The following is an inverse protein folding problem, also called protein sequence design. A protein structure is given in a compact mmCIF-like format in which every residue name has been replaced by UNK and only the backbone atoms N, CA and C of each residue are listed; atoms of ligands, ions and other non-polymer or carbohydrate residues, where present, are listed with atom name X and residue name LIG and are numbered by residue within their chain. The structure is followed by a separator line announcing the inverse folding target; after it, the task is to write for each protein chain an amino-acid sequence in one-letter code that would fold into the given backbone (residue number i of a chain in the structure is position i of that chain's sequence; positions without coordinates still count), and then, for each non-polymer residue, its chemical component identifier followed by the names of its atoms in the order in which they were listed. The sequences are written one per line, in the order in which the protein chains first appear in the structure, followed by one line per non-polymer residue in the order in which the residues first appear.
data_IF_900626994311
#
_entry.id   IF_900626994311
#
_cell.length_a   1.000
_cell.length_b   1.000
_cell.length_c   1.000
_cell.angle_alpha   90.00
_cell.angle_beta   90.00
_cell.angle_gamma   90.00
#
_symmetry.space_group_name_H-M   'P 1'
#
loop_
_entity.id
_entity.type
_entity.pdbx_description
1 polymer ?
#
# COMPACT_ATOMS: atom_id res chain seq x y z
N UNK A 1 80.62 -0.10 6.55
CA UNK A 1 81.37 0.01 7.53
C UNK A 1 80.77 1.66 8.19
N UNK A 2 79.59 1.86 8.98
CA UNK A 2 78.90 1.33 10.29
C UNK A 2 77.68 1.96 10.76
N UNK A 3 77.27 0.35 10.94
CA UNK A 3 76.06 0.17 11.75
C UNK A 3 75.47 0.74 12.78
N UNK A 4 74.28 1.34 13.05
CA UNK A 4 73.22 0.94 14.44
C UNK A 4 72.79 2.26 14.98
N UNK A 5 71.99 2.16 15.56
CA UNK A 5 70.79 2.79 16.14
C UNK A 5 70.05 4.00 15.88
N UNK A 6 69.09 3.57 15.79
CA UNK A 6 67.68 2.89 16.11
C UNK A 6 67.53 3.50 17.61
N UNK A 7 66.40 4.82 17.51
CA UNK A 7 65.74 5.19 19.15
C UNK A 7 65.41 6.76 18.26
N UNK A 8 64.41 7.25 18.40
CA UNK A 8 62.96 6.69 19.08
C UNK A 8 62.00 7.56 18.85
N UNK A 9 61.14 7.26 18.00
CA UNK A 9 59.31 7.00 18.13
C UNK A 9 59.30 8.86 18.52
N UNK A 10 58.43 9.78 17.35
CA UNK A 10 57.35 10.38 18.20
C UNK A 10 56.51 10.79 17.10
N UNK A 11 55.42 10.53 16.69
CA UNK A 11 54.07 10.87 16.43
C UNK A 11 53.67 12.24 15.49
N UNK A 12 53.22 11.92 14.42
CA UNK A 12 52.11 12.80 13.94
C UNK A 12 51.31 12.50 12.85
N UNK A 13 50.19 11.34 12.65
CA UNK A 13 48.79 11.77 12.88
C UNK A 13 48.39 12.87 11.70
N UNK A 14 48.25 11.67 10.62
CA UNK A 14 47.13 12.17 9.63
C UNK A 14 45.97 10.94 9.23
N UNK A 15 45.34 11.64 10.25
CA UNK A 15 43.67 10.52 10.51
C UNK A 15 42.85 11.05 8.97
N UNK A 16 43.21 10.18 7.90
CA UNK A 16 42.32 10.64 6.49
C UNK A 16 40.73 10.09 7.18
N UNK A 17 39.83 11.34 7.09
CA UNK A 17 38.45 11.27 7.82
C UNK A 17 37.49 9.98 6.61
N UNK A 18 37.21 8.98 7.26
CA UNK A 18 36.33 8.64 6.46
C UNK A 18 34.81 8.97 6.41
N UNK A 19 34.80 10.00 5.43
CA UNK A 19 33.46 10.76 5.24
C UNK A 19 32.51 9.68 4.70
N UNK A 20 31.78 8.57 5.82
CA UNK A 20 30.57 7.91 5.30
C UNK A 20 29.57 8.87 4.91
N UNK A 21 29.50 9.19 3.90
CA UNK A 21 28.03 9.97 3.51
C UNK A 21 26.82 8.97 3.88
N UNK A 22 26.55 9.17 5.39
CA UNK A 22 25.48 8.22 5.54
C UNK A 22 24.02 9.55 4.96
N UNK A 23 23.91 8.85 3.82
CA UNK A 23 21.96 9.12 3.01
C UNK A 23 21.39 8.53 4.07
N UNK A 24 20.74 9.47 4.65
CA UNK A 24 19.68 9.31 5.47
C UNK A 24 18.42 9.07 4.77
N UNK A 25 18.37 7.78 4.00
CA UNK A 25 16.77 7.97 3.37
C UNK A 25 15.85 8.48 4.20
N UNK A 26 15.14 9.18 4.28
CA UNK A 26 13.92 9.39 5.11
C UNK A 26 13.25 8.49 4.78
N UNK A 27 13.05 7.36 5.66
CA UNK A 27 11.74 6.65 5.45
C UNK A 27 9.87 7.20 5.23
N UNK A 28 10.04 7.89 4.54
CA UNK A 28 8.87 8.94 4.20
C UNK A 28 7.65 7.99 5.02
N UNK A 29 7.54 8.64 6.60
CA UNK A 29 6.30 8.02 7.18
C UNK A 29 5.26 7.96 6.49
N UNK A 30 4.26 6.85 6.32
CA UNK A 30 2.87 6.86 5.99
C UNK A 30 1.85 7.75 6.32
N UNK A 31 1.14 8.81 5.83
CA UNK A 31 0.33 9.78 6.87
C UNK A 31 -1.32 9.32 6.31
N UNK A 32 -2.11 10.16 7.16
CA UNK A 32 -3.64 9.76 6.99
C UNK A 32 -3.80 10.03 5.42
N UNK A 33 -3.11 10.94 4.77
CA UNK A 33 -3.54 11.27 3.54
C UNK A 33 -3.02 10.23 2.77
N UNK A 34 -2.02 9.99 2.27
CA UNK A 34 -1.17 8.43 1.55
C UNK A 34 -2.41 7.56 1.96
N UNK A 35 -2.55 7.02 3.42
CA UNK A 35 -3.71 5.47 3.94
C UNK A 35 -5.10 6.17 3.11
N UNK A 36 -5.08 7.04 3.21
CA UNK A 36 -6.62 7.35 2.70
C UNK A 36 -6.73 7.72 0.86
N UNK A 37 -5.77 7.69 0.45
CA UNK A 37 -5.31 7.93 -1.14
C UNK A 37 -5.70 6.27 -1.98
N UNK A 38 -4.11 5.41 -1.03
CA UNK A 38 -4.34 3.96 -1.18
C UNK A 38 -5.41 2.90 -0.96
N UNK A 39 -6.42 3.71 0.28
CA UNK A 39 -7.25 2.73 0.40
C UNK A 39 -8.33 3.24 -0.56
N UNK A 40 -8.75 4.73 -0.68
CA UNK A 40 -9.44 4.64 -2.08
C UNK A 40 -9.83 3.87 -3.78
N UNK A 41 -7.70 3.88 -3.48
CA UNK A 41 -7.82 3.40 -5.15
C UNK A 41 -7.86 1.63 -5.02
N UNK A 42 -7.33 1.10 -4.24
CA UNK A 42 -7.88 -0.28 -3.54
C UNK A 42 -9.30 -0.57 -3.81
N UNK A 43 -10.17 -0.01 -3.08
CA UNK A 43 -11.44 -0.08 -2.68
C UNK A 43 -12.38 0.15 -4.36
N UNK A 44 -11.66 0.97 -4.88
CA UNK A 44 -12.44 1.20 -6.77
C UNK A 44 -11.66 0.35 -7.17
N UNK A 45 -10.94 -0.27 -6.98
CA UNK A 45 -10.25 -1.44 -7.81
C UNK A 45 -11.28 -3.10 -7.74
N UNK A 46 -11.62 -3.01 -6.49
CA UNK A 46 -12.61 -3.78 -6.01
C UNK A 46 -13.96 -3.91 -6.53
N UNK A 47 -13.98 -2.45 -6.74
CA UNK A 47 -16.28 -2.29 -7.33
C UNK A 47 -15.37 -2.28 -8.33
N UNK A 48 -14.58 -2.64 -9.38
CA UNK A 48 -14.42 -2.50 -10.65
C UNK A 48 -14.09 -3.97 -11.01
N UNK A 49 -13.70 -5.51 -10.29
CA UNK A 49 -13.59 -6.27 -10.36
C UNK A 49 -14.69 -7.12 -10.05
N UNK A 50 -15.66 -6.31 -9.03
CA UNK A 50 -16.91 -7.15 -8.54
C UNK A 50 -17.93 -6.77 -9.75
N UNK A 51 -17.75 -5.95 -10.57
CA UNK A 51 -18.46 -5.47 -11.47
C UNK A 51 -18.39 -6.33 -12.34
N UNK A 52 -17.08 -6.53 -12.84
CA UNK A 52 -16.67 -7.58 -14.16
C UNK A 52 -17.18 -8.84 -14.14
N UNK A 53 -17.07 -9.27 -12.19
CA UNK A 53 -17.63 -10.19 -11.89
C UNK A 53 -19.20 -10.61 -12.52
N UNK A 54 -19.49 -9.84 -12.15
CA UNK A 54 -21.27 -9.60 -12.27
C UNK A 54 -21.52 -9.48 -14.10
N UNK A 55 -20.61 -8.85 -14.69
CA UNK A 55 -20.47 -9.10 -15.84
C UNK A 55 -20.99 -10.63 -16.68
N UNK A 56 -19.74 -11.02 -16.00
CA UNK A 56 -19.10 -12.93 -16.07
C UNK A 56 -20.38 -13.66 -15.97
N UNK A 57 -20.85 -13.18 -14.84
CA UNK A 57 -22.03 -13.57 -14.32
C UNK A 57 -23.32 -13.79 -15.14
N UNK A 58 -24.12 -12.97 -15.35
CA UNK A 58 -24.92 -12.23 -16.72
C UNK A 58 -24.44 -12.92 -18.11
N UNK A 59 -23.72 -13.19 -18.58
CA UNK A 59 -22.73 -13.48 -19.72
C UNK A 59 -22.77 -15.00 -19.57
N UNK A 60 -23.11 -15.87 -18.34
CA UNK A 60 -22.83 -17.56 -18.02
C UNK A 60 -21.32 -17.80 -18.39
N UNK A 61 -20.69 -16.94 -18.39
CA UNK A 61 -19.11 -17.47 -18.44
C UNK A 61 -18.82 -18.64 -16.84
N UNK A 62 -17.64 -19.37 -17.84
CA UNK A 62 -17.20 -20.06 -17.30
C UNK A 62 -16.88 -20.05 -16.03
N UNK A 63 -16.75 -20.94 -14.66
CA UNK A 63 -15.77 -20.83 -13.46
C UNK A 63 -14.27 -20.49 -13.78
N UNK A 64 -13.56 -21.06 -14.66
CA UNK A 64 -12.45 -21.04 -14.97
C UNK A 64 -12.20 -19.07 -15.21
N UNK A 65 -12.91 -18.78 -15.91
CA UNK A 65 -13.19 -17.37 -16.32
C UNK A 65 -13.09 -16.35 -15.41
N UNK A 66 -14.09 -16.43 -14.38
CA UNK A 66 -14.85 -15.85 -13.23
C UNK A 66 -13.85 -15.82 -12.14
N UNK A 67 -13.20 -16.99 -12.22
CA UNK A 67 -11.59 -17.22 -10.91
C UNK A 67 -10.68 -16.45 -11.29
N UNK A 68 -10.32 -16.38 -12.55
CA UNK A 68 -9.42 -15.65 -13.24
C UNK A 68 -9.25 -13.98 -13.32
N UNK A 69 -10.27 -13.44 -13.38
CA UNK A 69 -11.12 -12.30 -12.69
C UNK A 69 -11.11 -11.65 -12.13
N UNK A 70 -11.50 -12.33 -10.87
CA UNK A 70 -10.88 -12.49 -8.94
C UNK A 70 -9.83 -12.73 -8.98
N UNK A 71 -8.74 -13.02 -9.17
CA UNK A 71 -7.47 -13.14 -8.88
C UNK A 71 -6.79 -12.19 -9.64
N UNK A 72 -7.11 -11.53 -11.00
CA UNK A 72 -6.49 -10.54 -11.56
C UNK A 72 -7.03 -8.96 -10.69
N UNK A 73 -7.77 -9.52 -10.34
CA UNK A 73 -8.75 -8.24 -9.73
C UNK A 73 -7.74 -7.85 -7.74
N UNK A 74 -7.53 -9.12 -7.64
CA UNK A 74 -7.08 -9.33 -6.52
C UNK A 74 -5.68 -8.73 -6.55
N UNK A 75 -4.88 -9.07 -7.40
CA UNK A 75 -3.17 -8.76 -7.73
C UNK A 75 -3.29 -7.44 -7.56
N UNK A 76 -4.24 -6.66 -8.85
CA UNK A 76 -3.88 -5.35 -8.73
C UNK A 76 -4.31 -4.54 -7.12
N UNK A 77 -5.28 -4.83 -6.76
CA UNK A 77 -5.33 -4.48 -5.17
C UNK A 77 -3.90 -4.98 -4.57
N UNK A 78 -3.04 -5.74 -4.22
CA UNK A 78 -2.68 -6.06 -3.71
C UNK A 78 -1.08 -5.32 -4.30
N UNK A 79 -0.53 -5.30 -5.33
CA UNK A 79 -0.30 -4.03 -6.18
C UNK A 79 -0.44 -2.61 -5.50
N UNK A 80 -1.86 -2.35 -5.38
CA UNK A 80 -1.33 -0.60 -4.56
C UNK A 80 -1.08 -0.50 -2.83
N UNK A 81 -1.54 -1.44 -2.44
CA UNK A 81 -0.56 -1.79 -1.29
C UNK A 81 0.78 -1.85 -1.26
N UNK A 82 1.37 -2.46 -1.88
CA UNK A 82 2.88 -2.53 -2.67
C UNK A 82 3.55 -1.09 -2.63
N UNK A 83 2.85 -0.32 -3.53
CA UNK A 83 3.46 0.91 -4.32
C UNK A 83 3.96 1.97 -2.70
N UNK A 84 2.82 1.10 -1.76
CA UNK A 84 3.04 2.36 -0.71
C UNK A 84 3.96 1.31 0.70
N UNK A 85 4.83 0.28 -0.10
CA UNK A 85 5.35 -0.49 0.65
C UNK A 85 4.63 -0.89 1.51
N UNK A 86 3.64 -1.22 1.71
CA UNK A 86 2.40 -2.28 2.26
C UNK A 86 1.71 -3.45 2.08
N UNK A 87 1.61 -4.23 2.69
CA UNK A 87 0.60 -5.27 2.89
C UNK A 87 -1.02 -4.82 3.16
N UNK A 88 -2.05 -5.54 2.85
CA UNK A 88 -3.77 -5.32 3.31
C UNK A 88 -3.62 -5.19 4.65
N UNK A 89 -3.09 -6.41 5.09
CA UNK A 89 -2.98 -6.75 6.45
C UNK A 89 -2.02 -5.59 7.70
N UNK A 90 -0.87 -5.13 6.71
CA UNK A 90 -0.08 -4.18 7.55
C UNK A 90 -0.83 -2.93 7.65
N UNK A 91 -1.73 -2.58 6.39
CA UNK A 91 -2.26 -1.31 5.87
C UNK A 91 -3.62 -1.12 7.31
N UNK A 92 -4.07 -2.37 7.66
CA UNK A 92 -4.98 -2.64 8.34
C UNK A 92 -5.03 -2.29 9.52
N UNK A 93 -3.84 -2.51 9.89
CA UNK A 93 -3.26 -2.97 11.62
C UNK A 93 -2.53 -0.98 11.60
N UNK A 94 -2.00 -0.49 10.78
CA UNK A 94 -1.90 0.94 10.24
C UNK A 94 -2.96 1.81 10.82
N UNK A 95 -3.92 1.63 10.14
CA UNK A 95 -5.41 2.18 10.44
C UNK A 95 -5.80 1.95 11.65
N UNK A 96 -5.87 1.17 12.16
CA UNK A 96 -6.35 0.62 13.55
C UNK A 96 -5.59 1.40 14.63
N UNK A 97 -4.05 1.73 14.74
CA UNK A 97 -3.39 2.18 15.35
C UNK A 97 -3.49 4.03 15.06
N UNK A 98 -3.94 4.49 13.61
CA UNK A 98 -4.02 5.70 13.49
C UNK A 98 -5.61 6.28 13.39
N UNK A 99 -6.18 5.71 13.45
CA UNK A 99 -7.80 5.98 13.48
C UNK A 99 -8.03 7.38 13.34
N UNK A 100 -7.74 7.95 14.96
CA UNK A 100 -7.79 9.58 14.94
C UNK A 100 -7.69 10.58 13.84
N UNK A 101 -6.10 10.19 13.36
CA UNK A 101 -5.61 10.69 12.45
C UNK A 101 -6.20 10.79 10.95
N UNK A 102 -7.03 9.24 10.68
CA UNK A 102 -7.87 9.03 9.49
C UNK A 102 -9.11 10.34 9.62
N UNK A 103 -9.76 9.70 10.52
CA UNK A 103 -10.94 10.69 11.02
C UNK A 103 -10.92 11.99 10.79
N UNK A 104 -9.66 12.49 11.66
CA UNK A 104 -9.33 14.21 11.40
C UNK A 104 -9.35 14.56 10.01
N UNK A 105 -8.73 13.37 9.61
CA UNK A 105 -8.21 14.09 7.62
C UNK A 105 -9.56 13.64 6.92
N UNK A 106 -10.20 12.84 6.93
CA UNK A 106 -11.60 12.86 6.29
C UNK A 106 -12.84 13.94 6.61
N UNK A 107 -12.97 14.09 8.26
CA UNK A 107 -13.51 15.25 8.48
C UNK A 107 -13.35 16.81 7.70
N UNK A 108 -11.70 16.96 7.39
CA UNK A 108 -11.50 18.08 6.80
C UNK A 108 -11.35 18.07 5.21
N UNK A 109 -11.76 16.69 4.90
CA UNK A 109 -11.72 16.25 3.71
C UNK A 109 -13.02 15.26 2.80
N UNK A 110 -14.14 16.60 3.08
CA UNK A 110 -15.16 15.82 2.79
C UNK A 110 -15.54 14.79 1.13
N UNK A 111 -14.52 15.59 0.44
CA UNK A 111 -14.59 15.03 -1.15
C UNK A 111 -14.18 13.48 -0.75
N UNK A 112 -13.38 13.19 -0.34
CA UNK A 112 -12.85 11.69 0.15
C UNK A 112 -13.89 10.94 0.90
N UNK A 113 -14.43 11.12 1.84
CA UNK A 113 -15.39 10.75 2.62
C UNK A 113 -16.69 10.53 1.63
N UNK A 114 -17.18 11.49 0.98
CA UNK A 114 -17.97 11.11 -0.04
C UNK A 114 -17.86 10.15 -0.72
N UNK A 115 -16.66 10.23 -1.67
CA UNK A 115 -16.25 8.91 -1.80
C UNK A 115 -15.95 7.44 -1.93
N UNK A 116 -15.95 7.25 -0.48
CA UNK A 116 -15.72 6.33 0.20
C UNK A 116 -17.09 5.77 0.49
N UNK A 117 -18.37 6.57 0.72
CA UNK A 117 -19.69 6.34 0.68
C UNK A 117 -20.30 5.82 -0.60
N UNK A 118 -19.69 6.33 -1.57
CA UNK A 118 -19.83 5.78 -2.95
C UNK A 118 -19.81 4.96 -2.92
N UNK A 119 -18.21 4.39 -3.23
CA UNK A 119 -18.07 2.62 -3.37
C UNK A 119 -18.43 2.31 -2.42
N UNK A 120 -18.75 1.91 -1.40
CA UNK A 120 -19.31 1.65 -0.30
C UNK A 120 -20.86 0.76 -1.25
N UNK A 121 -22.02 2.15 -1.04
CA UNK A 121 -23.16 1.61 -1.50
C UNK A 121 -23.04 1.15 -3.15
N UNK A 122 -22.42 1.26 -4.24
CA UNK A 122 -21.94 0.33 -5.24
C UNK A 122 -21.49 -0.61 -4.47
N UNK A 123 -20.86 -1.08 -4.16
CA UNK A 123 -20.40 -2.53 -3.55
C UNK A 123 -21.48 -3.03 -3.03
N UNK A 124 -22.32 -2.67 -2.15
CA UNK A 124 -23.26 -3.55 -1.45
C UNK A 124 -24.53 -3.53 -2.35
N UNK A 125 -24.93 -2.80 -3.97
CA UNK A 125 -25.13 -2.57 -4.76
C UNK A 125 -24.94 -3.95 -6.06
N UNK A 126 -23.94 -4.02 -5.91
CA UNK A 126 -23.59 -5.02 -7.04
C UNK A 126 -23.63 -6.38 -6.47
N UNK A 127 -22.70 -6.30 -5.14
CA UNK A 127 -23.01 -7.98 -4.12
C UNK A 127 -24.19 -8.12 -4.25
N UNK A 128 -25.01 -7.34 -4.13
CA UNK A 128 -26.67 -8.08 -3.66
C UNK A 128 -27.38 -8.48 -4.71
N UNK A 129 -26.40 -8.15 -6.48
CA UNK A 129 -26.90 -8.56 -7.48
C UNK A 129 -26.27 -9.66 -7.95
N UNK A 130 -25.23 -9.79 -7.57
CA UNK A 130 -24.54 -11.17 -7.72
C UNK A 130 -25.08 -12.44 -7.22
N UNK A 131 -25.09 -12.31 -5.34
CA UNK A 131 -26.11 -12.68 -4.59
C UNK A 131 -27.31 -13.25 -5.29
N UNK A 132 -28.25 -12.54 -5.92
CA UNK A 132 -29.39 -13.10 -6.25
C UNK A 132 -29.26 -14.00 -7.77
N UNK A 133 -28.02 -13.74 -8.67
CA UNK A 133 -27.95 -14.66 -9.65
C UNK A 133 -28.05 -15.88 -9.35
N UNK A 134 -26.38 -16.21 -8.06
CA UNK A 134 -25.93 -17.08 -7.77
C UNK A 134 -27.07 -18.07 -7.16
N UNK A 135 -28.12 -18.03 -6.67
CA UNK A 135 -28.74 -18.51 -5.57
C UNK A 135 -29.91 -18.66 -6.10
N UNK A 136 -30.12 -18.78 -7.80
CA UNK A 136 -31.00 -19.18 -8.81
C UNK A 136 -30.98 -20.96 -9.00
#
# INVERSE_FOLDING_TARGET
MNTQLLKTILRASALTACLCAFSLSQVETLTAADYVAMELEARQITLDGVRDRLALLQANAGLDTQLAGDSDTQQQVDDVFQQYGMTLSSALAWATQHRQAIDDYLAQHPAQQAEYDRIARELETVSTQIQALVNQ
#
